data_IF_316783847239
#
_entry.id   IF_316783847239
#
_cell.length_a   1.000
_cell.length_b   1.000
_cell.length_c   1.000
_cell.angle_alpha   90.00
_cell.angle_beta   90.00
_cell.angle_gamma   90.00
#
_symmetry.space_group_name_H-M   'P 1'
#
loop_
_entity.id
_entity.type
_entity.pdbx_description
1 polymer ?
#
# COMPACT_ATOMS: atom_id res chain seq x y z
N UNK A 1 -1.82 25.34 15.12
CA UNK A 1 -1.56 24.48 13.96
C UNK A 1 -2.44 23.73 13.34
N UNK A 2 -2.62 24.56 12.50
CA UNK A 2 -4.00 23.51 11.13
C UNK A 2 -3.74 22.09 10.98
N UNK A 3 -5.24 21.69 11.49
CA UNK A 3 -5.58 19.88 11.89
C UNK A 3 -5.28 19.99 9.95
N UNK A 4 -4.00 19.08 9.39
CA UNK A 4 -3.42 18.69 8.11
C UNK A 4 -5.27 17.64 8.13
N UNK A 5 -6.03 18.01 7.17
CA UNK A 5 -6.97 16.97 6.56
C UNK A 5 -6.02 16.24 5.61
N UNK A 6 -6.22 14.84 6.23
CA UNK A 6 -5.24 13.24 5.46
C UNK A 6 -6.69 13.00 5.14
N UNK A 7 -6.44 13.01 3.44
CA UNK A 7 -7.74 12.09 2.71
C UNK A 7 -6.62 10.88 2.51
N UNK A 8 -7.80 10.09 3.43
CA UNK A 8 -7.49 8.25 3.69
C UNK A 8 -6.89 7.81 2.10
N UNK A 9 -8.14 8.36 1.09
CA UNK A 9 -8.62 7.51 0.13
C UNK A 9 -7.13 7.76 -0.68
N UNK A 10 -6.60 9.62 -0.91
CA UNK A 10 -5.83 9.50 -1.22
C UNK A 10 -4.16 9.25 -1.28
N UNK A 11 -4.13 8.78 0.24
CA UNK A 11 -3.19 8.16 0.59
C UNK A 11 -3.32 6.86 -0.12
N UNK A 12 -4.13 6.38 -0.48
CA UNK A 12 -4.16 4.23 -0.60
C UNK A 12 -4.09 4.63 -1.97
N UNK A 13 -4.40 5.65 -2.82
CA UNK A 13 -4.27 6.05 -4.52
C UNK A 13 -3.34 5.78 -4.65
N UNK A 14 -2.11 6.82 -3.78
CA UNK A 14 -0.80 6.77 -4.04
C UNK A 14 -0.40 5.44 -3.59
N UNK A 15 -0.54 4.84 -2.77
CA UNK A 15 0.58 3.58 -2.86
C UNK A 15 0.22 2.74 -3.64
N UNK A 16 -1.45 2.68 -3.86
CA UNK A 16 -1.54 1.61 -5.21
C UNK A 16 -0.64 2.02 -6.81
N UNK A 17 -0.64 2.97 -6.77
CA UNK A 17 0.33 3.67 -7.92
C UNK A 17 2.04 3.21 -7.75
N UNK A 18 2.16 3.72 -6.78
CA UNK A 18 3.77 3.75 -6.48
C UNK A 18 4.32 1.97 -6.42
N UNK A 19 3.06 1.44 -5.69
CA UNK A 19 3.52 -0.27 -5.89
C UNK A 19 3.21 -0.85 -7.18
N UNK A 20 2.99 -0.07 -8.09
CA UNK A 20 2.56 -0.65 -9.69
C UNK A 20 3.91 -0.48 -10.66
N UNK A 21 4.37 0.79 -10.06
CA UNK A 21 5.29 1.97 -10.84
C UNK A 21 6.68 0.97 -10.09
N UNK A 22 6.87 0.75 -9.02
CA UNK A 22 8.21 -0.05 -8.16
C UNK A 22 8.21 -2.03 -9.27
N UNK A 23 6.77 -2.83 -9.21
CA UNK A 23 6.88 -3.85 -9.58
C UNK A 23 7.23 -3.75 -10.98
N UNK A 24 6.76 -2.50 -12.04
CA UNK A 24 6.94 -2.40 -13.41
C UNK A 24 8.94 -2.49 -13.67
N UNK A 25 9.34 -1.74 -12.61
CA UNK A 25 10.99 -1.31 -12.42
C UNK A 25 11.32 -2.69 -12.39
N UNK A 26 10.78 -3.60 -11.60
CA UNK A 26 11.17 -5.49 -11.46
C UNK A 26 10.95 -6.30 -12.86
N UNK A 27 10.20 -5.64 -13.65
CA UNK A 27 10.08 -6.39 -14.80
C UNK A 27 8.61 -7.67 -14.52
N UNK A 28 7.83 -6.87 -12.96
CA UNK A 28 6.90 -7.32 -12.64
C UNK A 28 5.32 -7.12 -12.73
N UNK A 29 4.44 -7.62 -12.50
CA UNK A 29 2.91 -7.31 -12.75
C UNK A 29 2.14 -7.08 -11.55
N UNK A 30 1.76 -6.56 -10.63
CA UNK A 30 1.17 -6.38 -10.13
C UNK A 30 -0.46 -6.57 -10.08
N UNK A 31 -1.33 -7.67 -10.01
CA UNK A 31 -2.56 -7.38 -10.34
C UNK A 31 -3.35 -6.31 -9.45
N UNK A 32 -4.51 -5.61 -9.52
CA UNK A 32 -5.46 -4.60 -9.02
C UNK A 32 -5.92 -5.47 -7.99
N UNK A 33 -6.10 -6.94 -7.97
CA UNK A 33 -6.92 -7.34 -7.26
C UNK A 33 -6.07 -7.93 -5.64
N UNK A 34 -4.96 -7.65 -5.79
CA UNK A 34 -4.06 -7.76 -4.82
C UNK A 34 -3.59 -6.40 -3.93
N UNK A 35 -3.62 -5.08 -4.77
CA UNK A 35 -3.53 -4.09 -4.00
C UNK A 35 -4.75 -3.56 -3.14
N UNK A 36 -4.68 -3.34 -1.62
CA UNK A 36 -5.62 -3.13 -1.14
C UNK A 36 -6.68 -4.19 -0.82
N UNK A 37 -5.94 -5.90 -1.02
CA UNK A 37 -7.18 -7.10 -1.21
C UNK A 37 -6.90 -7.38 0.67
N UNK A 38 -7.89 -7.60 1.57
CA UNK A 38 -7.59 -8.26 2.84
C UNK A 38 -6.52 -9.20 2.77
N UNK A 39 -6.13 -9.60 2.06
CA UNK A 39 -4.47 -10.86 1.79
C UNK A 39 -3.32 -10.09 2.45
N UNK A 40 -3.29 -8.56 1.34
CA UNK A 40 -2.32 -7.77 1.66
C UNK A 40 -2.29 -6.65 3.13
N UNK A 41 -3.75 -6.77 3.73
CA UNK A 41 -3.80 -6.35 5.21
C UNK A 41 -3.16 -6.95 6.15
N UNK A 42 -3.59 -8.34 5.95
CA UNK A 42 -3.01 -9.63 6.52
C UNK A 42 -1.48 -10.18 6.75
N UNK A 43 -0.98 -9.37 5.34
CA UNK A 43 0.56 -10.04 5.14
C UNK A 43 1.22 -8.98 5.94
N UNK A 44 0.66 -7.68 5.39
CA UNK A 44 1.36 -6.22 5.99
C UNK A 44 1.29 -6.53 7.97
N UNK A 45 -0.01 -6.86 8.19
CA UNK A 45 0.08 -6.84 9.75
C UNK A 45 0.87 -8.07 10.75
N UNK A 46 1.01 -8.95 9.86
CA UNK A 46 2.05 -9.94 9.85
C UNK A 46 3.53 -9.83 9.65
N UNK A 47 3.78 -8.93 8.91
CA UNK A 47 5.17 -8.20 9.21
C UNK A 47 5.22 -7.31 10.00
N UNK A 48 4.21 -6.20 9.94
CA UNK A 48 4.83 -5.25 11.23
C UNK A 48 4.71 -5.40 13.19
N UNK A 49 4.28 -6.60 13.05
CA UNK A 49 4.70 -7.51 14.32
C UNK A 49 6.39 -7.68 14.55
N UNK A 50 7.11 -6.59 14.04
CA UNK A 50 8.83 -6.68 14.89
C UNK A 50 8.65 -5.42 14.90
N UNK A 51 8.14 -4.54 16.23
CA UNK A 51 9.13 -4.21 17.34
C UNK A 51 8.10 -3.60 18.42
N UNK A 52 8.36 -4.28 19.77
CA UNK A 52 8.42 -3.66 20.84
C UNK A 52 9.54 -4.99 21.66
#
# INVERSE_FOLDING_TARGET
MARRVIDLAAIKRTAERSSRDSAKLEGRVVPREFLGSPKVEKFVAARTRRTS
#
